data_IF_998579509105
#
_entry.id   IF_998579509105
#
_cell.length_a   1.000
_cell.length_b   1.000
_cell.length_c   1.000
_cell.angle_alpha   90.00
_cell.angle_beta   90.00
_cell.angle_gamma   90.00
#
_symmetry.space_group_name_H-M   'P 1'
#
loop_
_entity.id
_entity.type
_entity.pdbx_description
1 polymer ?
#
# COMPACT_ATOMS: atom_id res chain seq x y z
N UNK A 1 4.42 8.09 -9.84
CA UNK A 1 3.60 7.27 -11.07
C UNK A 1 5.32 6.33 -11.65
N UNK A 2 5.30 4.84 -11.86
CA UNK A 2 6.19 5.24 -12.82
C UNK A 2 5.68 3.44 -14.05
N UNK A 3 6.66 3.86 -14.57
CA UNK A 3 5.67 3.56 -16.45
C UNK A 3 7.20 2.85 -16.82
N UNK A 4 7.47 1.83 -18.08
CA UNK A 4 8.03 1.35 -18.45
C UNK A 4 8.49 0.35 -18.08
N UNK A 5 7.94 -0.35 -17.25
CA UNK A 5 8.32 -1.42 -16.04
C UNK A 5 8.50 -2.82 -17.05
N UNK A 6 9.85 -3.17 -16.99
CA UNK A 6 10.10 -4.33 -17.38
C UNK A 6 10.08 -6.03 -16.48
N UNK A 7 9.40 -7.05 -17.07
CA UNK A 7 9.35 -8.40 -16.64
C UNK A 7 9.98 -9.29 -17.34
N UNK A 8 11.38 -9.13 -16.52
CA UNK A 8 12.82 -9.95 -16.87
C UNK A 8 12.84 -10.99 -17.10
N UNK A 9 12.08 -12.49 -17.57
CA UNK A 9 12.26 -13.73 -17.16
C UNK A 9 12.40 -14.76 -18.62
N UNK A 10 12.95 -15.83 -18.28
CA UNK A 10 13.09 -16.63 -18.69
C UNK A 10 12.24 -16.98 -19.63
N UNK A 11 12.29 -17.25 -20.98
CA UNK A 11 11.19 -17.77 -21.87
C UNK A 11 10.91 -19.50 -21.80
N UNK A 12 11.75 -20.21 -20.92
CA UNK A 12 11.52 -21.56 -20.94
C UNK A 12 12.13 -22.22 -19.45
N UNK A 13 11.73 -23.26 -19.20
CA UNK A 13 12.19 -23.88 -18.48
C UNK A 13 13.61 -24.37 -18.18
N UNK A 14 14.25 -24.39 -19.45
CA UNK A 14 15.77 -24.67 -19.41
C UNK A 14 16.33 -23.65 -19.28
N UNK A 15 16.07 -22.30 -18.95
CA UNK A 15 16.71 -20.92 -18.66
C UNK A 15 17.78 -20.42 -19.51
N UNK A 16 18.17 -20.73 -20.77
CA UNK A 16 18.89 -20.09 -21.53
C UNK A 16 18.90 -18.96 -22.51
N UNK A 17 17.84 -18.17 -22.35
CA UNK A 17 17.42 -17.31 -22.92
C UNK A 17 16.59 -16.27 -22.00
N UNK A 18 16.09 -14.99 -21.92
CA UNK A 18 15.39 -13.92 -21.35
C UNK A 18 14.78 -13.28 -21.69
N UNK A 19 13.50 -13.08 -21.64
CA UNK A 19 12.67 -11.77 -22.78
C UNK A 19 12.03 -10.58 -21.46
N UNK A 20 11.67 -9.66 -21.77
CA UNK A 20 10.78 -8.50 -20.94
C UNK A 20 9.29 -9.19 -21.82
N UNK A 21 8.58 -9.89 -20.99
CA UNK A 21 7.17 -10.45 -20.46
C UNK A 21 6.24 -9.32 -20.62
N UNK A 22 6.45 -7.97 -20.38
CA UNK A 22 5.28 -7.26 -19.85
C UNK A 22 5.78 -5.79 -21.67
N UNK A 23 6.23 -6.10 -22.23
CA UNK A 23 6.94 -5.35 -23.78
C UNK A 23 6.79 -4.23 -23.20
N UNK A 24 7.49 -3.61 -22.18
CA UNK A 24 7.72 -2.46 -21.21
C UNK A 24 6.29 -1.70 -21.08
N UNK A 25 5.01 -2.63 -21.03
CA UNK A 25 3.68 -2.33 -20.64
C UNK A 25 3.62 -2.23 -19.57
N UNK A 26 4.14 -2.20 -18.09
CA UNK A 26 4.16 -2.41 -17.16
C UNK A 26 4.30 -1.05 -16.32
N UNK A 27 3.49 -0.70 -15.31
CA UNK A 27 3.30 0.74 -14.74
C UNK A 27 2.60 0.34 -13.08
N UNK A 28 3.07 0.79 -12.02
CA UNK A 28 2.83 1.38 -11.03
C UNK A 28 2.17 2.53 -10.62
N UNK A 29 1.18 2.57 -10.20
CA UNK A 29 0.60 4.01 -9.94
C UNK A 29 -0.29 3.89 -8.56
N UNK A 30 0.51 4.10 -7.59
CA UNK A 30 0.37 4.05 -5.94
C UNK A 30 0.06 5.37 -5.84
N UNK A 31 -1.03 6.24 -4.44
CA UNK A 31 -0.88 7.35 -4.12
C UNK A 31 -0.70 6.68 -2.53
N UNK A 32 -0.30 7.41 -1.70
CA UNK A 32 -0.17 7.32 -0.05
C UNK A 32 -0.09 8.72 0.38
N UNK A 33 -1.31 9.03 1.02
CA UNK A 33 -1.71 9.71 2.21
C UNK A 33 -0.75 9.60 3.49
N UNK A 34 0.19 10.64 3.23
CA UNK A 34 0.65 10.59 4.48
C UNK A 34 0.48 12.12 5.90
N UNK A 35 -0.18 11.37 6.51
CA UNK A 35 -0.68 12.29 7.90
C UNK A 35 0.47 12.61 8.86
N UNK A 36 1.03 13.53 9.48
CA UNK A 36 1.41 14.14 10.91
C UNK A 36 0.77 14.73 11.33
N UNK A 37 0.38 13.87 13.05
CA UNK A 37 -0.62 14.26 14.14
C UNK A 37 0.60 14.14 15.35
N UNK A 38 -0.29 15.05 16.39
CA UNK A 38 0.08 15.18 17.79
C UNK A 38 -0.97 14.57 18.51
N UNK A 39 -1.26 13.05 19.12
CA UNK A 39 -1.98 12.58 19.96
C UNK A 39 -1.87 13.22 21.63
N UNK A 40 -2.42 13.56 22.60
CA UNK A 40 -2.79 14.06 23.54
C UNK A 40 -2.94 12.96 24.11
N UNK A 41 -2.92 12.65 25.56
CA UNK A 41 -3.65 11.80 26.45
C UNK A 41 -4.93 12.65 26.89
N UNK A 42 -5.66 11.61 26.61
CA UNK A 42 -7.26 12.16 27.33
C UNK A 42 -8.16 10.64 27.04
N UNK A 43 -8.97 10.72 27.98
CA UNK A 43 -9.70 9.40 28.41
C UNK A 43 -10.93 9.15 27.29
N UNK A 44 -11.20 8.00 26.23
CA UNK A 44 -12.28 8.30 25.82
C UNK A 44 -12.99 6.30 26.15
N UNK A 45 -14.08 6.14 25.93
CA UNK A 45 -14.96 4.94 25.68
C UNK A 45 -14.08 3.85 25.43
N UNK A 46 -12.96 3.70 24.99
CA UNK A 46 -11.57 2.99 24.97
C UNK A 46 -10.49 2.26 25.40
N UNK A 47 -10.33 3.52 26.64
CA UNK A 47 -9.24 4.11 27.51
C UNK A 47 -8.67 5.13 27.58
N UNK A 48 -7.08 4.99 27.30
CA UNK A 48 -6.28 6.50 27.37
C UNK A 48 -5.68 6.43 25.90
N UNK A 49 -5.84 7.37 24.95
CA UNK A 49 -5.45 8.01 23.53
C UNK A 49 -3.92 8.40 24.03
N UNK A 50 -3.16 7.89 23.30
CA UNK A 50 -1.33 8.04 23.95
C UNK A 50 -1.08 9.65 23.46
N UNK A 51 -0.04 9.43 24.41
CA UNK A 51 0.90 11.14 24.49
C UNK A 51 1.78 10.99 23.48
N UNK A 52 1.73 10.79 22.33
CA UNK A 52 2.92 10.51 21.13
C UNK A 52 2.56 11.33 19.68
N UNK A 53 3.32 11.66 19.18
CA UNK A 53 3.53 12.15 17.97
C UNK A 53 3.50 11.10 16.92
N UNK A 54 2.72 11.27 16.04
CA UNK A 54 2.01 9.92 15.02
C UNK A 54 2.20 10.38 13.82
N UNK A 55 2.47 8.84 12.91
CA UNK A 55 2.69 9.44 11.23
C UNK A 55 1.85 8.37 10.70
N UNK A 56 1.08 8.64 10.29
CA UNK A 56 -0.16 7.64 9.24
C UNK A 56 0.12 7.59 8.03
N UNK A 57 0.14 6.47 7.82
CA UNK A 57 0.62 6.25 5.87
C UNK A 57 -0.65 5.40 5.76
N UNK A 58 -1.63 5.48 4.75
CA UNK A 58 -2.43 5.28 3.78
C UNK A 58 -2.37 5.39 2.60
N UNK A 59 -2.80 4.00 2.07
CA UNK A 59 -3.64 4.04 0.73
C UNK A 59 -4.54 4.33 0.79
N UNK A 60 -5.01 5.53 -0.26
CA UNK A 60 -6.05 6.50 -0.35
C UNK A 60 -7.05 5.36 -1.61
N UNK A 61 -7.91 5.20 -0.41
CA UNK A 61 -9.20 4.26 -1.39
C UNK A 61 -9.94 5.11 -2.28
N UNK A 62 -10.54 6.80 -1.63
CA UNK A 62 -11.03 7.48 -2.37
C UNK A 62 -10.32 7.97 -3.63
N UNK A 63 -8.65 8.12 -3.37
CA UNK A 63 -7.62 8.59 -4.92
C UNK A 63 -6.64 7.69 -5.00
N UNK A 64 -7.31 6.21 -5.13
CA UNK A 64 -5.74 5.13 -4.90
C UNK A 64 -4.62 5.51 -6.58
N UNK A 65 -4.98 6.00 -7.30
CA UNK A 65 -4.10 6.14 -8.27
C UNK A 65 -5.12 4.79 -9.25
N UNK A 66 -3.77 4.97 -10.43
CA UNK A 66 -4.07 3.95 -11.51
C UNK A 66 -4.08 2.41 -11.31
N UNK A 67 -3.36 2.10 -9.73
CA UNK A 67 -3.04 0.80 -9.80
C UNK A 67 -1.65 0.04 -10.15
N UNK A 68 -1.33 -0.88 -10.22
CA UNK A 68 -0.57 -1.76 -10.60
C UNK A 68 -1.00 -2.55 -12.27
N UNK A 69 -0.54 -2.45 -13.37
CA UNK A 69 -1.02 -3.30 -14.21
C UNK A 69 0.43 -3.62 -14.86
N UNK A 70 0.02 -5.30 -15.27
CA UNK A 70 1.74 -5.60 -15.94
C UNK A 70 1.03 -5.59 -17.68
N UNK A 71 0.02 -5.88 -18.08
CA UNK A 71 0.18 -6.68 -19.35
C UNK A 71 -1.60 -6.31 -19.87
N UNK A 72 -2.21 -6.11 -20.67
CA UNK A 72 -3.36 -6.16 -21.69
C UNK A 72 -4.20 -7.40 -21.21
N UNK A 73 -2.83 -7.91 -22.35
CA UNK A 73 -3.77 -10.13 -22.27
C UNK A 73 -2.51 -10.61 -22.01
N UNK A 74 -2.92 -11.58 -21.01
CA UNK A 74 -1.87 -12.98 -20.50
C UNK A 74 -1.85 -13.26 -21.96
N UNK A 75 -0.30 -13.76 -22.12
CA UNK A 75 0.53 -14.16 -23.50
C UNK A 75 0.43 -15.79 -23.18
N UNK A 76 -0.05 -16.64 -23.80
CA UNK A 76 0.11 -18.22 -23.96
C UNK A 76 0.54 -19.03 -25.04
N UNK A 77 1.91 -19.24 -25.03
CA UNK A 77 2.55 -20.07 -26.35
C UNK A 77 3.31 -21.42 -25.53
N UNK A 78 3.90 -22.10 -26.64
CA UNK A 78 4.66 -23.00 -26.47
C UNK A 78 6.25 -22.88 -26.21
N UNK A 79 6.87 -22.63 -25.10
CA UNK A 79 8.18 -22.78 -25.28
C UNK A 79 9.30 -23.44 -26.16
N UNK A 80 8.79 -24.84 -25.92
CA UNK A 80 9.24 -26.33 -27.00
C UNK A 80 7.75 -26.75 -27.93
N UNK A 81 7.82 -27.18 -28.86
CA UNK A 81 6.56 -28.32 -29.61
C UNK A 81 7.12 -29.29 -30.30
N UNK A 82 7.36 -30.36 -30.24
CA UNK A 82 7.53 -31.83 -30.85
C UNK A 82 5.93 -32.27 -31.52
N UNK A 83 4.95 -32.06 -30.66
CA UNK A 83 3.75 -32.83 -30.94
C UNK A 83 2.50 -32.16 -30.26
N UNK A 84 1.12 -31.98 -30.30
CA UNK A 84 0.39 -31.81 -29.56
C UNK A 84 0.67 -32.66 -28.27
N UNK A 85 0.69 -34.27 -28.31
CA UNK A 85 0.84 -34.80 -27.14
C UNK A 85 2.40 -34.37 -26.43
N UNK A 86 3.27 -33.98 -26.90
CA UNK A 86 4.50 -33.43 -26.39
C UNK A 86 5.33 -32.20 -26.15
N UNK A 87 4.81 -31.58 -25.92
CA UNK A 87 5.46 -30.06 -25.63
C UNK A 87 5.14 -29.44 -24.41
N UNK A 88 6.04 -28.38 -23.94
CA UNK A 88 6.47 -27.09 -22.79
C UNK A 88 5.48 -25.99 -23.20
N UNK A 89 4.47 -26.26 -22.56
CA UNK A 89 3.75 -24.62 -22.45
C UNK A 89 3.88 -23.28 -21.63
N UNK A 90 3.68 -22.27 -21.71
CA UNK A 90 3.52 -21.43 -20.66
C UNK A 90 2.37 -20.41 -20.92
N UNK A 91 2.43 -19.64 -19.30
CA UNK A 91 1.16 -18.66 -19.45
C UNK A 91 1.72 -17.44 -19.18
N UNK A 92 1.50 -16.17 -19.10
CA UNK A 92 2.57 -14.72 -18.51
C UNK A 92 2.63 -13.94 -19.33
N UNK A 93 2.56 -12.64 -18.63
CA UNK A 93 3.44 -12.27 -17.07
C UNK A 93 1.90 -12.12 -16.55
N UNK A 94 2.00 -12.72 -14.60
CA UNK A 94 1.29 -12.07 -13.78
C UNK A 94 1.98 -12.49 -12.70
N UNK A 95 1.98 -11.54 -11.87
CA UNK A 95 2.18 -10.89 -10.24
C UNK A 95 2.02 -12.54 -9.52
N UNK A 96 3.04 -12.54 -8.96
CA UNK A 96 2.61 -13.81 -7.78
C UNK A 96 2.56 -13.72 -6.53
N UNK A 97 2.86 -12.16 -6.33
CA UNK A 97 2.67 -11.19 -4.95
C UNK A 97 2.74 -9.55 -5.44
N UNK A 98 2.00 -9.28 -4.58
CA UNK A 98 2.42 -7.64 -4.33
C UNK A 98 2.33 -7.74 -3.11
N UNK A 99 3.88 -6.19 -2.80
CA UNK A 99 4.22 -6.37 -0.87
C UNK A 99 4.50 -4.51 -1.32
N UNK A 100 4.07 -3.94 -0.72
CA UNK A 100 3.82 -2.40 0.38
C UNK A 100 4.95 -2.84 1.46
N UNK A 101 5.44 -1.99 2.22
CA UNK A 101 6.67 -1.44 2.94
C UNK A 101 6.90 -0.28 3.26
N UNK A 102 6.49 -0.05 4.97
CA UNK A 102 7.43 1.17 4.76
C UNK A 102 8.38 0.89 6.27
N UNK A 103 9.45 1.42 5.95
CA UNK A 103 10.69 1.36 6.38
C UNK A 103 10.94 2.67 7.18
N UNK A 104 11.77 2.60 8.48
CA UNK A 104 12.24 3.41 8.30
C UNK A 104 14.01 3.93 8.01
N UNK A 105 14.23 5.08 7.77
CA UNK A 105 15.62 5.37 7.45
C UNK A 105 16.21 5.81 8.70
N UNK A 106 17.48 5.78 8.08
CA UNK A 106 18.13 5.83 9.74
C UNK A 106 18.54 6.81 10.64
N UNK A 107 18.65 6.54 11.83
CA UNK A 107 18.71 7.63 13.27
C UNK A 107 17.38 7.44 13.97
N UNK A 108 16.05 7.30 13.58
CA UNK A 108 15.29 6.73 14.58
C UNK A 108 14.34 5.48 13.89
N UNK A 109 13.97 4.68 15.29
CA UNK A 109 13.11 3.85 14.78
C UNK A 109 11.75 3.94 15.44
N UNK A 110 10.55 4.51 14.69
CA UNK A 110 10.09 4.44 15.44
C UNK A 110 8.64 3.07 15.60
N UNK A 111 8.07 3.32 17.02
CA UNK A 111 7.03 1.88 17.07
C UNK A 111 5.87 1.79 16.16
N UNK A 112 5.58 0.93 15.82
CA UNK A 112 4.41 0.84 14.83
C UNK A 112 3.43 0.38 15.81
N UNK A 113 2.26 1.38 15.96
CA UNK A 113 1.33 1.36 16.60
C UNK A 113 0.38 0.63 16.25
N UNK A 114 0.02 0.50 14.98
CA UNK A 114 -1.54 -0.28 14.21
C UNK A 114 -1.04 -0.28 12.93
N UNK A 115 -1.22 -1.71 12.38
CA UNK A 115 -1.31 -1.68 10.64
C UNK A 115 -2.50 -2.95 10.65
N UNK A 116 -3.39 -1.94 9.24
CA UNK A 116 -4.08 -3.11 8.32
C UNK A 116 -4.42 -2.79 7.29
N UNK A 117 -5.28 -4.26 6.44
CA UNK A 117 -6.00 -5.11 7.17
C UNK A 117 -4.70 -5.97 7.83
N UNK A 118 -5.34 -6.70 8.88
CA UNK A 118 -4.76 -8.08 9.18
C UNK A 118 -5.39 -9.13 7.84
N UNK A 119 -4.35 -10.15 8.35
CA UNK A 119 -4.56 -11.45 7.51
C UNK A 119 -5.68 -11.67 7.01
N UNK A 120 -6.48 -11.67 6.27
CA UNK A 120 -7.59 -12.29 5.73
C UNK A 120 -7.72 -13.50 5.52
N UNK A 121 -9.01 -14.38 4.95
CA UNK A 121 -9.55 -15.69 4.04
C UNK A 121 -9.40 -15.03 2.69
N UNK A 122 -9.03 -15.56 1.49
CA UNK A 122 -8.68 -15.63 -0.01
C UNK A 122 -10.19 -15.27 -0.08
N UNK A 123 -11.31 -16.34 0.14
CA UNK A 123 -12.62 -15.77 -0.74
C UNK A 123 -13.57 -14.56 0.65
N UNK A 124 -12.79 -13.88 0.01
CA UNK A 124 -13.53 -12.79 0.84
C UNK A 124 -13.53 -10.93 0.36
N UNK A 125 -14.84 -10.82 0.76
CA UNK A 125 -15.33 -9.06 -0.18
C UNK A 125 -16.13 -8.53 0.47
N UNK A 126 -15.46 -7.55 0.90
CA UNK A 126 -16.49 -6.52 1.91
C UNK A 126 -15.35 -5.13 1.50
N UNK A 127 -15.90 -4.08 2.17
CA UNK A 127 -15.58 -2.28 2.45
C UNK A 127 -15.63 -2.29 3.95
N UNK A 128 -14.32 -2.19 4.13
CA UNK A 128 -14.23 -1.31 5.86
C UNK A 128 -13.38 -0.18 5.13
N UNK A 129 -14.03 -0.02 6.86
CA UNK A 129 -13.65 1.59 7.44
C UNK A 129 -12.70 1.09 8.59
N UNK A 130 -11.70 1.81 8.65
CA UNK A 130 -10.82 1.93 9.77
C UNK A 130 -10.29 2.99 10.60
N UNK A 131 -10.47 3.02 11.83
CA UNK A 131 -10.38 4.09 12.80
C UNK A 131 -8.99 4.08 13.82
N UNK A 132 -8.70 5.13 14.06
CA UNK A 132 -7.78 5.31 15.23
C UNK A 132 -7.81 6.72 15.90
N UNK A 133 -8.15 6.19 17.02
CA UNK A 133 -8.42 7.28 17.84
C UNK A 133 -6.87 8.40 18.81
N UNK A 134 -7.04 9.93 18.45
CA UNK A 134 -6.03 10.35 19.01
C UNK A 134 -6.74 11.97 19.59
N UNK A 135 -5.94 11.33 20.70
CA UNK A 135 -6.63 12.69 21.76
C UNK A 135 -6.38 14.56 21.13
N UNK A 136 -6.79 15.61 21.30
CA UNK A 136 -7.11 16.29 20.89
C UNK A 136 -7.12 17.54 22.31
N UNK A 137 -5.93 18.67 22.06
CA UNK A 137 -6.47 19.33 23.23
C UNK A 137 -7.09 20.45 22.86
N UNK A 138 -8.55 20.33 22.72
CA UNK A 138 -9.50 21.18 22.20
C UNK A 138 -10.71 21.13 22.83
N UNK A 139 -10.30 22.30 24.29
CA UNK A 139 -11.41 23.05 25.06
C UNK A 139 -12.85 23.46 24.09
N UNK A 140 -13.82 23.00 24.48
CA UNK A 140 -14.89 23.80 23.31
C UNK A 140 -15.08 25.30 23.91
N UNK A 141 -14.70 26.65 22.96
CA UNK A 141 -15.20 27.90 23.86
C UNK A 141 -13.37 28.61 23.98
N UNK A 142 -12.64 28.83 22.08
CA UNK A 142 -11.91 29.65 21.71
C UNK A 142 -12.57 31.24 21.78
N UNK A 143 -12.70 32.02 23.27
CA UNK A 143 -12.31 33.46 22.92
C UNK A 143 -11.16 33.95 22.62
N UNK A 144 -11.95 34.71 20.81
CA UNK A 144 -10.89 35.55 20.11
C UNK A 144 -11.37 36.89 20.88
N UNK A 145 -10.44 37.94 21.74
CA UNK A 145 -10.30 38.85 21.79
C UNK A 145 -8.94 39.49 21.44
N UNK A 146 -9.19 41.56 21.19
CA UNK A 146 -7.58 42.21 20.93
C UNK A 146 -6.97 41.56 21.46
N UNK A 147 -6.67 40.66 22.63
CA UNK A 147 -4.93 40.32 23.25
C UNK A 147 -4.61 38.40 22.68
N UNK A 148 -5.63 38.38 21.72
CA UNK A 148 -5.12 36.88 20.92
C UNK A 148 -6.39 35.60 21.02
N UNK A 149 -6.45 34.46 21.16
CA UNK A 149 -6.83 33.28 21.50
C UNK A 149 -6.37 33.07 23.12
N UNK A 150 -6.92 33.25 24.04
CA UNK A 150 -6.39 32.78 25.35
C UNK A 150 -7.59 31.93 25.69
N UNK A 151 -6.37 30.52 25.93
CA UNK A 151 -6.99 29.17 26.32
C UNK A 151 -7.68 29.47 27.99
N UNK A 152 -8.92 29.11 28.01
CA UNK A 152 -9.40 28.72 29.45
C UNK A 152 -8.54 27.81 30.75
N UNK A 153 -8.11 28.50 31.45
CA UNK A 153 -7.66 27.14 32.47
C UNK A 153 -8.81 26.05 32.58
#
# INVERSE_FOLDING_TARGET
>A
TSSKIKCVLHTSGDFNATRDWCNAGASIDVRVNVAQMRSVQSATSDGFTPDAKIVRFTVDADKPGTGIHLVNELQQDHSWFQSWANRRTYIGPFASSYDLWVKPVSGYTPKKARDLPQNENKNYQHRDTYGYSIGINGKVGAEVNKDGPKVGG
#
